data_IF_071569455517
#
_entry.id   IF_071569455517
#
_cell.length_a   1.000
_cell.length_b   1.000
_cell.length_c   1.000
_cell.angle_alpha   90.00
_cell.angle_beta   90.00
_cell.angle_gamma   90.00
#
_symmetry.space_group_name_H-M   'P 1'
#
loop_
_entity.id
_entity.type
_entity.pdbx_description
1 polymer ?
#
# COMPACT_ATOMS: atom_id res chain seq x y z
N UNK A 1 -26.85 17.78 25.50
CA UNK A 1 -25.63 18.26 26.06
C UNK A 1 -25.28 18.02 24.15
N UNK A 2 -24.93 18.88 23.30
CA UNK A 2 -24.31 18.64 22.22
C UNK A 2 -22.58 18.72 22.46
N UNK A 3 -21.78 17.52 22.55
CA UNK A 3 -20.80 17.77 22.10
C UNK A 3 -19.77 18.49 21.03
N UNK A 4 -19.55 19.31 20.78
CA UNK A 4 -18.80 20.40 20.12
C UNK A 4 -17.31 19.49 19.84
N UNK A 5 -17.72 18.89 18.71
CA UNK A 5 -16.08 18.33 18.50
C UNK A 5 -15.15 19.03 18.00
N UNK A 6 -14.01 18.79 18.88
CA UNK A 6 -12.69 19.72 19.01
C UNK A 6 -12.43 19.36 17.63
N UNK A 7 -12.42 20.27 16.62
CA UNK A 7 -11.80 20.61 15.65
C UNK A 7 -10.48 20.71 15.63
N UNK A 8 -9.57 19.09 14.58
CA UNK A 8 -8.32 19.31 14.25
C UNK A 8 -7.84 19.92 13.64
N UNK A 9 -7.60 20.90 13.51
CA UNK A 9 -7.23 21.93 12.53
C UNK A 9 -5.54 22.50 12.79
N UNK A 10 -4.41 22.36 12.21
CA UNK A 10 -3.05 22.49 11.85
C UNK A 10 -3.80 24.53 11.87
N UNK A 11 -2.60 25.13 12.93
CA UNK A 11 -2.63 26.65 13.13
C UNK A 11 -2.07 27.51 12.29
N UNK A 12 -2.03 28.65 11.51
CA UNK A 12 -1.87 29.19 10.49
C UNK A 12 -0.40 29.29 10.58
N UNK A 13 -0.30 29.53 9.16
CA UNK A 13 1.35 29.30 9.22
C UNK A 13 1.52 31.35 9.79
N UNK A 14 2.83 31.44 10.68
CA UNK A 14 3.17 32.42 11.08
C UNK A 14 4.29 33.86 9.40
N UNK A 15 3.77 34.72 9.74
CA UNK A 15 4.45 35.25 8.63
C UNK A 15 6.18 35.11 8.67
N UNK A 16 6.65 35.13 7.39
CA UNK A 16 8.29 34.72 7.68
C UNK A 16 9.10 35.47 8.45
N UNK A 17 10.02 34.64 8.84
CA UNK A 17 11.13 35.58 9.65
C UNK A 17 11.60 36.98 9.31
N UNK A 18 11.98 38.00 9.68
CA UNK A 18 12.77 39.25 9.51
C UNK A 18 14.45 38.56 9.36
N UNK A 19 14.44 38.90 8.00
CA UNK A 19 15.75 38.47 7.39
C UNK A 19 16.77 39.46 7.82
N UNK A 20 17.42 38.81 9.11
CA UNK A 20 19.00 39.53 9.80
C UNK A 20 20.26 39.23 8.32
N UNK A 21 20.34 38.19 7.98
CA UNK A 21 21.79 37.97 7.53
C UNK A 21 21.15 37.15 6.02
N UNK A 22 21.87 37.49 5.06
CA UNK A 22 21.43 36.15 3.94
C UNK A 22 22.34 34.71 4.21
N UNK A 23 22.37 34.20 4.22
CA UNK A 23 23.34 32.89 3.91
C UNK A 23 22.88 32.07 2.71
N UNK A 24 23.83 31.85 1.56
CA UNK A 24 23.61 30.79 0.76
C UNK A 24 23.75 28.94 1.50
N UNK A 25 22.50 28.19 1.16
CA UNK A 25 23.34 26.93 1.46
C UNK A 25 22.75 26.13 0.34
N UNK A 26 23.78 24.78 0.53
CA UNK A 26 23.77 24.10 0.07
C UNK A 26 22.65 22.73 0.17
N UNK A 27 21.70 22.22 0.76
CA UNK A 27 21.27 21.23 0.84
C UNK A 27 21.07 19.34 0.24
N UNK A 28 20.88 18.67 0.82
CA UNK A 28 20.22 17.13 0.66
C UNK A 28 18.74 17.00 0.29
N UNK A 29 18.09 18.38 -0.25
CA UNK A 29 16.69 18.17 -1.07
C UNK A 29 16.63 18.30 -2.34
N UNK A 30 16.20 17.55 -2.97
CA UNK A 30 16.15 17.55 -4.56
C UNK A 30 14.15 18.04 -4.62
N UNK A 31 13.80 18.69 -5.45
CA UNK A 31 12.52 18.77 -5.75
C UNK A 31 11.91 17.50 -6.96
N UNK A 32 11.13 17.02 -6.56
CA UNK A 32 10.61 16.07 -7.33
C UNK A 32 9.67 16.65 -7.93
N UNK A 33 9.81 16.32 -9.85
CA UNK A 33 9.41 16.59 -10.92
C UNK A 33 8.06 15.20 -11.48
N UNK A 34 6.89 15.84 -10.74
CA UNK A 34 5.74 14.59 -11.30
C UNK A 34 5.14 14.97 -12.39
N UNK A 35 5.26 14.21 -13.34
CA UNK A 35 3.84 14.72 -14.38
C UNK A 35 2.85 13.81 -14.24
N UNK A 36 1.77 14.41 -13.96
CA UNK A 36 0.38 14.50 -13.65
C UNK A 36 -0.07 12.87 -14.27
N UNK A 37 -0.35 12.01 -13.74
CA UNK A 37 -0.73 10.53 -13.92
C UNK A 37 -2.02 10.30 -13.08
N UNK A 38 -3.02 9.38 -13.06
CA UNK A 38 -3.96 8.86 -12.49
C UNK A 38 -3.34 7.10 -11.78
N UNK A 39 -3.56 7.39 -10.67
CA UNK A 39 -3.07 6.38 -9.90
C UNK A 39 -4.38 5.83 -9.28
N UNK A 40 -4.47 4.27 -9.43
CA UNK A 40 -5.49 3.13 -8.65
C UNK A 40 -4.78 2.45 -7.18
N UNK A 41 -5.78 2.67 -6.42
CA UNK A 41 -6.00 1.91 -4.99
C UNK A 41 -6.64 0.61 -4.83
N UNK A 42 -5.80 -0.28 -4.03
CA UNK A 42 -6.38 -1.39 -4.01
C UNK A 42 -5.68 -2.38 -2.91
N UNK A 43 -6.96 -2.57 -2.29
CA UNK A 43 -7.18 -3.38 -0.60
C UNK A 43 -6.32 -4.69 -0.80
N UNK A 44 -5.25 -5.01 0.36
CA UNK A 44 -4.89 -6.40 -0.25
C UNK A 44 -5.03 -7.27 1.03
N UNK A 45 -5.10 -8.44 0.79
CA UNK A 45 -5.47 -9.29 2.19
C UNK A 45 -4.60 -10.14 1.83
N UNK A 46 -3.93 -11.10 2.76
CA UNK A 46 -2.95 -12.61 2.27
C UNK A 46 -3.57 -13.29 3.41
N UNK A 47 -3.96 -14.45 3.06
CA UNK A 47 -4.14 -15.03 4.57
C UNK A 47 -3.12 -16.66 4.26
N UNK A 48 -2.86 -17.40 5.07
CA UNK A 48 -2.27 -18.49 5.14
C UNK A 48 -3.43 -19.52 6.30
N UNK A 49 -3.52 -20.94 5.72
CA UNK A 49 -4.13 -21.75 6.39
C UNK A 49 -3.65 -22.94 6.59
N UNK A 50 -3.03 -23.29 7.67
CA UNK A 50 -2.15 -24.56 7.79
C UNK A 50 -3.18 -25.19 8.66
N UNK A 51 -3.29 -26.45 7.81
CA UNK A 51 -4.13 -28.05 7.80
C UNK A 51 -4.98 -28.06 7.32
N UNK A 52 -5.62 -29.21 6.92
CA UNK A 52 -6.94 -29.58 5.89
C UNK A 52 -7.97 -28.19 5.77
N UNK A 53 -8.10 -28.25 4.86
CA UNK A 53 -9.44 -26.77 4.70
C UNK A 53 -10.53 -27.68 5.31
N UNK A 54 -11.32 -26.48 6.32
CA UNK A 54 -12.70 -27.13 6.04
C UNK A 54 -12.58 -27.54 7.49
N UNK A 55 -11.26 -27.81 8.24
CA UNK A 55 -11.47 -28.71 9.54
C UNK A 55 -11.65 -27.46 10.55
N UNK A 56 -12.16 -27.66 11.83
CA UNK A 56 -12.40 -26.74 13.01
C UNK A 56 -10.84 -26.50 13.63
N UNK A 57 -9.71 -27.16 12.78
CA UNK A 57 -8.53 -26.92 13.35
C UNK A 57 -7.78 -25.92 12.43
N UNK A 58 -7.90 -25.64 12.05
CA UNK A 58 -7.54 -24.69 10.41
C UNK A 58 -7.13 -23.40 11.13
N UNK A 59 -5.82 -23.04 11.18
CA UNK A 59 -5.38 -21.53 12.23
C UNK A 59 -5.16 -20.95 10.74
N UNK A 60 -6.02 -19.94 10.68
CA UNK A 60 -5.69 -18.58 9.57
C UNK A 60 -5.01 -18.01 9.64
N UNK A 61 -3.94 -17.52 9.58
CA UNK A 61 -3.20 -16.53 9.57
C UNK A 61 -3.29 -15.02 8.77
N UNK A 62 -3.32 -13.86 9.08
CA UNK A 62 -3.23 -12.87 7.99
C UNK A 62 -1.75 -12.10 8.29
N UNK A 63 -1.20 -12.61 7.17
CA UNK A 63 0.28 -12.46 6.74
C UNK A 63 0.41 -10.75 6.58
N UNK A 64 -0.52 -10.24 6.43
CA UNK A 64 -0.57 -8.67 6.56
C UNK A 64 -0.31 -7.68 7.74
N UNK A 65 -0.40 -8.77 8.65
CA UNK A 65 -0.60 -8.02 10.24
C UNK A 65 -0.10 -8.94 10.97
N UNK A 66 0.75 -8.22 12.19
CA UNK A 66 1.17 -8.90 13.27
C UNK A 66 2.66 -8.41 13.55
N UNK A 67 3.31 -8.58 14.60
CA UNK A 67 4.25 -8.65 14.84
C UNK A 67 5.06 -9.13 15.09
N UNK A 68 5.16 -10.73 14.95
CA UNK A 68 5.98 -12.01 15.27
C UNK A 68 6.77 -12.19 13.88
N UNK A 69 6.97 -11.82 12.94
CA UNK A 69 6.92 -11.88 11.64
C UNK A 69 8.42 -10.95 10.71
N UNK A 70 9.62 -11.64 11.02
CA UNK A 70 10.56 -10.56 10.61
C UNK A 70 10.84 -10.69 8.97
N UNK A 71 9.98 -11.49 8.41
CA UNK A 71 10.09 -12.13 7.11
C UNK A 71 8.96 -11.38 6.46
N UNK A 72 7.99 -11.05 6.84
CA UNK A 72 6.73 -10.45 6.27
C UNK A 72 6.59 -9.90 4.85
N UNK A 73 7.62 -8.82 5.56
CA UNK A 73 7.73 -7.50 3.71
C UNK A 73 8.37 -9.18 2.68
N UNK A 74 8.85 -9.39 2.90
CA UNK A 74 9.46 -10.39 2.15
C UNK A 74 8.66 -11.55 0.94
N UNK A 75 7.55 -11.97 3.01
CA UNK A 75 6.50 -13.04 2.12
C UNK A 75 5.42 -12.66 1.13
N UNK A 76 5.12 -11.30 1.73
CA UNK A 76 4.22 -10.77 1.15
C UNK A 76 4.35 -9.87 -0.38
N UNK A 77 5.93 -9.26 -0.60
CA UNK A 77 6.40 -9.27 -1.68
C UNK A 77 6.35 -10.13 -2.61
N UNK A 78 6.89 -11.46 -2.47
CA UNK A 78 6.91 -12.39 -3.24
C UNK A 78 5.18 -13.12 -3.65
N UNK A 79 4.71 -13.21 -2.31
CA UNK A 79 3.07 -13.43 -3.07
C UNK A 79 2.33 -12.62 -3.96
N UNK A 80 2.74 -11.21 -3.75
CA UNK A 80 1.97 -10.19 -4.71
C UNK A 80 2.93 -10.17 -6.38
N UNK A 81 4.38 -9.93 -6.01
CA UNK A 81 4.75 -10.36 -7.61
C UNK A 81 4.33 -11.82 -8.24
N UNK A 82 4.48 -13.00 -7.52
CA UNK A 82 3.50 -13.95 -8.46
C UNK A 82 2.13 -13.70 -8.47
N UNK A 83 1.32 -13.78 -7.90
CA UNK A 83 -0.18 -13.17 -7.87
C UNK A 83 -0.34 -12.20 -9.36
N UNK A 84 0.52 -11.09 -9.28
CA UNK A 84 -0.02 -10.49 -10.59
C UNK A 84 1.47 -10.69 -11.92
N UNK A 85 2.17 -11.65 -11.40
CA UNK A 85 3.26 -11.96 -13.06
C UNK A 85 2.56 -12.59 -14.15
N UNK A 86 1.14 -13.01 -14.32
CA UNK A 86 0.76 -13.57 -15.31
C UNK A 86 -0.01 -12.15 -15.74
N UNK A 87 -0.57 -11.47 -14.59
CA UNK A 87 -1.56 -10.13 -15.25
C UNK A 87 -0.11 -9.17 -15.87
N UNK A 88 1.10 -9.18 -15.71
CA UNK A 88 1.74 -8.01 -16.02
C UNK A 88 2.37 -9.10 -17.11
N UNK A 89 2.16 -10.15 -17.51
CA UNK A 89 2.79 -10.69 -18.93
C UNK A 89 1.79 -10.13 -20.08
N UNK A 90 0.54 -10.36 -19.67
CA UNK A 90 -0.48 -9.96 -20.65
C UNK A 90 -1.06 -8.26 -21.11
N UNK A 91 -0.24 -7.46 -20.03
CA UNK A 91 -0.41 -6.01 -19.61
C UNK A 91 0.74 -5.20 -19.55
N UNK A 92 1.27 -4.25 -20.43
CA UNK A 92 2.18 -3.06 -19.83
C UNK A 92 1.49 -2.27 -18.67
N UNK A 93 2.15 -3.32 -17.06
CA UNK A 93 1.67 -2.54 -16.03
C UNK A 93 2.99 -2.69 -15.05
N UNK A 94 2.85 -1.85 -14.38
CA UNK A 94 3.19 -1.10 -12.68
C UNK A 94 2.96 -1.25 -11.62
N UNK A 95 3.18 -1.49 -10.72
CA UNK A 95 2.52 -1.23 -9.58
C UNK A 95 3.42 -1.38 -8.22
N UNK A 96 2.91 -0.34 -7.28
CA UNK A 96 3.48 -0.24 -5.78
C UNK A 96 2.96 -1.04 -5.03
N UNK A 97 3.69 -1.71 -3.91
CA UNK A 97 2.78 -2.12 -2.77
C UNK A 97 3.79 -1.62 -1.50
N UNK A 98 2.58 -1.61 -0.46
CA UNK A 98 3.48 -0.85 0.96
C UNK A 98 3.84 -2.35 1.67
N UNK A 99 3.91 -3.80 1.10
CA UNK A 99 4.33 -4.84 1.59
C UNK A 99 3.45 -5.35 2.66
N UNK A 100 2.31 -4.73 2.27
CA UNK A 100 1.56 -5.01 3.97
C UNK A 100 -0.06 -4.43 3.37
N UNK A 101 -0.98 -3.83 3.06
CA UNK A 101 -2.80 -3.89 2.73
C UNK A 101 -2.80 -3.19 1.63
N UNK A 102 -1.73 -2.44 0.78
CA UNK A 102 -2.03 -1.34 -0.27
C UNK A 102 -0.98 -1.28 -1.43
N UNK A 103 -1.97 -1.71 -1.96
CA UNK A 103 -1.70 -2.20 -3.95
C UNK A 103 -1.81 -0.27 -4.24
N UNK A 104 -1.12 0.15 -5.14
CA UNK A 104 -1.02 1.27 -5.72
C UNK A 104 -0.66 0.47 -7.51
N UNK A 105 -1.80 0.73 -8.46
CA UNK A 105 -1.60 1.32 -9.88
C UNK A 105 -1.22 1.83 -11.05
N UNK A 106 -0.37 1.91 -12.18
CA UNK A 106 -0.70 2.54 -13.10
C UNK A 106 -1.83 2.72 -14.04
N UNK A 107 -2.38 1.49 -14.08
CA UNK A 107 -3.95 1.43 -14.87
C UNK A 107 -5.03 0.24 -14.06
N UNK A 108 -5.77 0.31 -14.35
CA UNK A 108 -7.07 -0.37 -13.30
C UNK A 108 -6.67 -1.81 -13.67
N UNK A 109 -7.15 -2.86 -12.57
CA UNK A 109 -7.30 -3.69 -12.72
C UNK A 109 -8.35 -4.75 -12.85
N UNK A 110 -8.26 -5.66 -13.87
CA UNK A 110 -9.22 -6.51 -14.20
C UNK A 110 -9.49 -7.10 -12.65
N UNK A 111 -10.54 -7.05 -11.64
CA UNK A 111 -10.82 -7.41 -10.52
C UNK A 111 -11.20 -9.21 -11.02
N UNK A 112 -12.09 -9.43 -12.05
CA UNK A 112 -12.38 -11.00 -12.23
C UNK A 112 -11.44 -11.80 -12.65
N UNK A 113 -10.17 -11.21 -13.07
CA UNK A 113 -8.61 -12.26 -12.54
C UNK A 113 -7.90 -12.15 -11.67
N UNK A 114 -7.91 -11.06 -10.99
CA UNK A 114 -7.42 -11.12 -9.63
C UNK A 114 -7.16 -10.26 -8.33
N UNK A 115 -8.69 -11.39 -8.69
CA UNK A 115 -9.67 -10.44 -7.44
C UNK A 115 -9.07 -11.41 -6.06
N UNK A 116 -9.18 -12.74 -6.01
CA UNK A 116 -8.67 -13.71 -5.48
C UNK A 116 -7.84 -15.12 -5.69
N UNK A 117 -7.07 -15.10 -5.41
CA UNK A 117 -5.82 -16.00 -6.06
C UNK A 117 -5.63 -17.15 -5.07
N UNK A 118 -5.53 -18.50 -5.31
CA UNK A 118 -5.53 -19.25 -4.39
C UNK A 118 -4.21 -20.24 -4.48
N UNK A 119 -2.62 -20.16 -3.98
CA UNK A 119 -1.41 -21.04 -3.77
C UNK A 119 -1.44 -22.08 -3.28
N UNK A 120 -0.61 -23.03 -3.19
CA UNK A 120 -0.59 -23.92 -2.38
C UNK A 120 0.92 -23.55 -1.83
N UNK A 121 1.30 -24.16 -0.77
CA UNK A 121 2.95 -23.67 -0.62
C UNK A 121 3.81 -25.43 -1.01
N UNK A 122 3.35 -26.40 -1.56
CA UNK A 122 3.97 -27.22 -2.05
C UNK A 122 4.12 -26.86 -3.55
N UNK A 123 3.54 -26.24 -4.41
CA UNK A 123 3.70 -26.25 -5.96
C UNK A 123 4.90 -25.26 -6.22
N UNK A 124 5.50 -24.72 -5.20
CA UNK A 124 6.53 -23.87 -5.86
C UNK A 124 7.75 -23.83 -4.75
N UNK A 125 8.90 -24.35 -4.94
CA UNK A 125 10.28 -24.57 -4.18
C UNK A 125 10.43 -23.62 -3.09
N UNK A 126 10.57 -22.15 -3.31
CA UNK A 126 10.14 -21.00 -2.58
C UNK A 126 9.34 -20.55 -1.75
N UNK A 127 8.26 -21.01 -1.97
CA UNK A 127 7.20 -20.98 -1.36
C UNK A 127 7.09 -21.98 0.14
N UNK A 128 7.62 -23.15 -0.27
CA UNK A 128 7.69 -24.79 0.39
C UNK A 128 8.67 -24.62 1.31
N UNK A 129 9.95 -24.00 1.21
CA UNK A 129 10.99 -22.97 1.81
C UNK A 129 10.22 -21.96 3.05
N UNK A 130 9.41 -20.98 2.70
CA UNK A 130 9.10 -20.17 3.28
C UNK A 130 8.06 -20.26 4.25
N UNK A 131 6.88 -21.35 3.92
CA UNK A 131 5.59 -21.49 4.52
C UNK A 131 5.71 -22.92 5.36
N UNK A 132 6.43 -23.55 4.41
CA UNK A 132 6.33 -25.44 5.23
C UNK A 132 5.34 -26.26 4.21
N UNK A 133 5.60 -27.02 4.39
CA UNK A 133 4.51 -27.69 3.34
C UNK A 133 2.56 -27.83 3.59
N UNK A 134 2.55 -28.25 2.69
CA UNK A 134 0.68 -27.87 2.46
C UNK A 134 0.05 -26.65 3.55
N UNK A 135 0.43 -25.86 3.21
CA UNK A 135 -0.02 -24.33 3.44
C UNK A 135 -1.00 -23.82 2.37
N UNK A 136 -2.34 -23.57 2.39
CA UNK A 136 -2.87 -23.25 1.25
C UNK A 136 -2.75 -21.47 1.86
N UNK A 137 -2.56 -20.66 0.75
CA UNK A 137 -2.11 -19.04 0.55
C UNK A 137 -3.25 -18.64 -0.47
N UNK A 138 -4.11 -17.86 0.22
CA UNK A 138 -5.42 -17.05 -0.40
C UNK A 138 -4.66 -15.41 -0.37
N UNK A 139 -4.78 -14.94 -1.32
CA UNK A 139 -4.65 -13.53 -1.99
C UNK A 139 -5.96 -12.94 -2.26
N UNK A 140 -6.25 -12.06 -1.43
CA UNK A 140 -7.39 -10.83 -2.13
C UNK A 140 -7.03 -9.66 -2.25
N UNK A 141 -7.28 -9.26 -3.53
CA UNK A 141 -7.18 -8.12 -4.56
C UNK A 141 -8.74 -7.08 -4.30
N UNK A 142 -9.02 -5.98 -3.71
CA UNK A 142 -10.28 -5.35 -3.71
C UNK A 142 -10.27 -4.03 -3.82
N UNK A 143 -11.27 -3.19 -4.51
CA UNK A 143 -11.37 -2.00 -4.74
C UNK A 143 -11.24 -1.30 -3.04
N UNK A 144 -10.20 -0.39 -3.06
CA UNK A 144 -10.22 0.13 -1.80
C UNK A 144 -11.70 0.95 -1.08
N UNK A 145 -11.98 0.85 -0.01
CA UNK A 145 -13.67 0.94 0.71
C UNK A 145 -13.61 2.08 1.25
N UNK A 146 -12.36 2.86 1.31
CA UNK A 146 -12.02 4.63 1.64
C UNK A 146 -12.62 5.36 0.88
N UNK A 147 -12.41 6.78 0.95
CA UNK A 147 -11.96 7.69 0.29
C UNK A 147 -10.44 7.47 -0.92
N UNK A 148 -10.47 8.12 -1.87
CA UNK A 148 -9.74 7.90 -3.00
C UNK A 148 -9.29 6.54 -3.83
N UNK A 149 -10.21 5.75 -4.27
CA UNK A 149 -10.09 5.01 -4.90
C UNK A 149 -9.03 4.95 -6.17
N UNK A 150 -9.04 6.29 -6.42
CA UNK A 150 -7.87 6.49 -7.39
C UNK A 150 -8.03 8.15 -7.13
N UNK A 151 -6.51 8.72 -7.20
CA UNK A 151 -6.34 9.92 -7.67
C UNK A 151 -5.08 10.82 -8.47
N UNK A 152 -5.29 11.77 -8.77
CA UNK A 152 -3.96 12.69 -9.70
C UNK A 152 -2.79 12.60 -8.97
N UNK A 153 -1.88 12.44 -9.52
CA UNK A 153 -0.65 12.35 -9.00
C UNK A 153 -0.11 13.95 -8.41
N UNK A 154 -0.34 15.13 -8.75
CA UNK A 154 -0.28 16.35 -9.16
C UNK A 154 -1.30 16.80 -8.12
N UNK A 155 -2.04 16.21 -7.41
CA UNK A 155 -3.03 16.49 -6.50
C UNK A 155 -2.50 16.80 -4.91
N UNK A 156 -1.48 16.45 -4.93
CA UNK A 156 -0.59 17.25 -3.62
C UNK A 156 -0.69 18.38 -3.39
N UNK A 157 -0.81 19.10 -3.50
CA UNK A 157 -1.17 20.31 -2.99
C UNK A 157 -2.27 20.86 -2.60
N UNK A 158 -3.45 20.03 -3.46
CA UNK A 158 -4.39 20.12 -2.81
C UNK A 158 -5.25 18.79 -1.85
N UNK A 159 -3.93 18.07 -1.29
CA UNK A 159 -4.26 17.09 -0.47
C UNK A 159 -3.53 18.05 0.67
N UNK A 160 -3.41 18.84 1.18
CA UNK A 160 -2.84 19.54 2.17
C UNK A 160 -3.85 20.44 2.47
N UNK A 161 -4.72 19.84 3.23
CA UNK A 161 -5.96 20.85 3.69
C UNK A 161 -5.21 21.04 5.42
N UNK A 162 -5.92 22.33 6.18
CA UNK A 162 -5.70 22.25 7.48
C UNK A 162 -6.23 21.75 8.32
N UNK A 163 -7.65 21.12 7.67
CA UNK A 163 -8.33 19.62 8.65
C UNK A 163 -7.41 18.62 8.20
N UNK A 164 -6.88 18.00 9.38
CA UNK A 164 -6.07 17.07 9.51
C UNK A 164 -7.03 15.65 9.55
N UNK A 165 -8.19 15.60 9.64
CA UNK A 165 -9.29 14.40 9.60
C UNK A 165 -9.83 14.55 8.04
N UNK A 166 -9.80 15.43 7.31
CA UNK A 166 -9.81 15.66 5.90
C UNK A 166 -8.96 15.44 4.84
N UNK A 167 -7.03 15.35 5.33
CA UNK A 167 -6.37 14.77 4.61
C UNK A 167 -6.47 13.87 4.70
N UNK A 168 -6.63 13.45 2.79
CA UNK A 168 -6.27 12.10 2.65
C UNK A 168 -4.26 11.73 2.36
N UNK A 169 -4.08 10.72 3.04
CA UNK A 169 -3.11 9.87 3.21
C UNK A 169 -2.41 9.41 2.08
N UNK A 170 -3.58 9.30 1.03
CA UNK A 170 -2.99 7.60 0.08
C UNK A 170 -1.68 8.28 -0.60
N UNK A 171 -1.97 9.77 -1.14
CA UNK A 171 -0.98 10.34 -2.18
C UNK A 171 0.24 10.36 -1.48
N UNK A 172 0.22 10.76 -0.21
CA UNK A 172 1.61 10.73 0.70
C UNK A 172 2.29 9.24 0.74
N UNK A 173 1.20 8.54 1.31
CA UNK A 173 1.70 7.02 1.23
C UNK A 173 1.98 6.39 0.22
N UNK A 174 1.46 6.95 -0.87
CA UNK A 174 2.07 6.72 -2.92
C UNK A 174 3.55 7.16 -2.85
N UNK A 175 3.95 8.46 -2.59
CA UNK A 175 5.13 8.71 -2.98
C UNK A 175 6.20 8.28 -1.80
N UNK A 176 5.91 7.96 -0.63
CA UNK A 176 6.54 7.49 0.44
C UNK A 176 7.01 5.51 -0.10
N UNK A 177 5.90 5.27 -0.51
CA UNK A 177 6.46 4.06 -1.23
C UNK A 177 7.21 4.07 -2.14
N UNK A 178 6.68 5.06 -3.39
CA UNK A 178 7.84 5.12 -4.79
C UNK A 178 9.25 5.71 -4.13
N UNK A 179 9.50 6.29 -3.01
CA UNK A 179 11.10 6.68 -2.64
C UNK A 179 11.76 5.76 -1.75
N UNK A 180 10.96 5.22 -1.48
CA UNK A 180 11.72 3.90 -0.44
C UNK A 180 11.74 2.55 -0.61
N UNK A 181 10.91 2.58 -2.35
CA UNK A 181 11.22 1.04 -2.15
C UNK A 181 12.56 0.57 -3.53
N UNK A 182 13.63 0.64 -2.36
CA UNK A 182 14.92 0.15 -2.70
C UNK A 182 15.66 -0.26 -1.55
#
# INVERSE_FOLDING_TARGET
ISSVGSQCTIFPRLPPAKIQQKVIVKTNVYALEITDRIVYRYDVRIEACSGKPHTANATKIDLCRGKQDPYRAKKCMLLIDMALRRYRQLNEFAYAYDLSSTLFTNQPLDLKEVSEITLWSSNVQELQQMFGGNVRISIHISECREYARSFHTTDFNSSITPNLLAQDHSLRQFYEILTNQH
#
